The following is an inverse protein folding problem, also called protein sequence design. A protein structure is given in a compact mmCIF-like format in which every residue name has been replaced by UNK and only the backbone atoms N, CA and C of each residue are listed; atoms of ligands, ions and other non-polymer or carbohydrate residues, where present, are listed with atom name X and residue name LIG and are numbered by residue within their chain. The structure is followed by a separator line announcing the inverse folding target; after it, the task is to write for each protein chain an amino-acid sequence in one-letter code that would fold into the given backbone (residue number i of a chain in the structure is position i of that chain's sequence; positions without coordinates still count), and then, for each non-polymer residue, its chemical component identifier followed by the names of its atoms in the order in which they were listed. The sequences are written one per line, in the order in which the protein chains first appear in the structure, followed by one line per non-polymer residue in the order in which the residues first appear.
data_IF_789039891539
#
_entry.id   IF_789039891539
#
_cell.length_a   1.000
_cell.length_b   1.000
_cell.length_c   1.000
_cell.angle_alpha   90.00
_cell.angle_beta   90.00
_cell.angle_gamma   90.00
#
_symmetry.space_group_name_H-M   'P 1'
#
loop_
_entity.id
_entity.type
_entity.pdbx_description
1 polymer ?
#
# COMPACT_ATOMS: atom_id res chain seq x y z
N UNK A 1 -26.12 -16.87 29.14
CA UNK A 1 -24.64 -16.30 29.98
C UNK A 1 -23.93 -15.77 28.87
N UNK A 2 -22.93 -14.66 28.54
CA UNK A 2 -22.39 -14.21 27.99
C UNK A 2 -21.09 -14.96 27.72
N UNK A 3 -20.68 -15.44 26.96
CA UNK A 3 -19.29 -15.86 26.77
C UNK A 3 -18.08 -14.71 26.85
N UNK A 4 -17.28 -14.35 27.86
CA UNK A 4 -16.22 -13.54 28.36
C UNK A 4 -15.05 -14.52 27.81
N UNK A 5 -14.41 -14.15 26.35
CA UNK A 5 -14.05 -14.77 25.78
C UNK A 5 -12.17 -14.23 26.20
N UNK A 6 -11.56 -14.71 26.74
CA UNK A 6 -9.94 -14.22 27.36
C UNK A 6 -9.35 -13.52 26.25
N UNK A 7 -9.08 -12.54 26.36
CA UNK A 7 -8.04 -12.18 25.18
C UNK A 7 -6.59 -13.07 25.23
N UNK A 8 -6.38 -13.65 23.63
CA UNK A 8 -5.15 -14.23 23.62
C UNK A 8 -3.97 -13.72 23.68
N UNK A 9 -2.99 -13.70 24.38
CA UNK A 9 -1.84 -13.00 24.58
C UNK A 9 -0.80 -14.09 24.04
N UNK A 10 0.69 -13.52 23.55
CA UNK A 10 1.78 -13.95 23.17
C UNK A 10 1.63 -14.07 21.74
N UNK A 11 2.58 -15.40 21.17
CA UNK A 11 2.21 -15.20 19.57
C UNK A 11 1.64 -15.48 18.32
N UNK A 12 0.59 -16.22 19.55
CA UNK A 12 -0.77 -16.60 19.18
C UNK A 12 -1.92 -15.53 18.78
N UNK A 13 -1.52 -14.53 19.94
CA UNK A 13 -2.62 -13.13 19.50
C UNK A 13 -1.68 -12.08 17.99
N UNK A 14 -0.62 -12.22 17.43
CA UNK A 14 -0.47 -11.87 16.58
C UNK A 14 -0.57 -12.41 15.56
N UNK A 15 -0.80 -14.20 15.63
CA UNK A 15 -0.90 -14.84 14.40
C UNK A 15 -2.83 -14.54 14.06
N UNK A 16 -3.74 -13.78 14.55
CA UNK A 16 -4.90 -13.45 13.94
C UNK A 16 -4.42 -12.83 12.62
N UNK A 17 -4.73 -13.52 11.62
CA UNK A 17 -5.14 -13.07 10.47
C UNK A 17 -5.71 -11.45 10.41
N UNK A 18 -4.49 -10.96 10.01
CA UNK A 18 -4.42 -9.35 9.70
C UNK A 18 -5.85 -9.08 8.76
N UNK A 19 -7.27 -8.64 9.44
CA UNK A 19 -8.79 -8.78 8.58
C UNK A 19 -8.22 -8.76 6.98
N UNK A 20 -9.11 -9.75 6.69
CA UNK A 20 -8.90 -9.71 5.18
C UNK A 20 -9.05 -8.32 4.26
N UNK A 21 -8.20 -8.02 4.01
CA UNK A 21 -7.55 -6.46 3.18
C UNK A 21 -8.95 -5.84 2.57
N UNK A 22 -9.65 -5.06 3.80
CA UNK A 22 -10.69 -4.23 3.29
C UNK A 22 -10.33 -3.58 2.29
N UNK A 23 -11.08 -4.30 1.26
CA UNK A 23 -11.37 -3.36 -0.37
C UNK A 23 -12.09 -2.12 -0.12
N UNK A 24 -11.20 -1.14 0.20
CA UNK A 24 -11.48 0.10 0.82
C UNK A 24 -11.76 0.36 -1.04
N UNK A 25 -13.40 0.69 -1.07
CA UNK A 25 -13.59 1.77 -2.18
C UNK A 25 -13.89 3.37 -2.31
N UNK A 26 -12.69 3.54 -3.17
CA UNK A 26 -12.00 4.78 -3.52
C UNK A 26 -13.17 5.16 -4.38
N UNK A 27 -13.89 6.50 -4.11
CA UNK A 27 -14.64 7.14 -5.00
C UNK A 27 -13.96 8.49 -5.03
N UNK A 28 -14.58 9.40 -5.89
CA UNK A 28 -14.00 10.79 -6.36
C UNK A 28 -13.85 11.61 -4.55
N UNK A 29 -14.74 11.34 -4.06
CA UNK A 29 -15.05 12.32 -2.81
C UNK A 29 -13.83 12.06 -1.92
N UNK A 30 -13.48 10.40 -2.12
CA UNK A 30 -12.26 10.17 -1.42
C UNK A 30 -11.36 10.92 -1.73
N UNK A 31 -10.77 11.48 -3.16
CA UNK A 31 -9.50 11.73 -3.27
C UNK A 31 -9.71 13.11 -3.35
N UNK A 32 -10.65 13.61 -3.20
CA UNK A 32 -10.77 15.58 -2.47
C UNK A 32 -10.17 15.55 -1.38
N UNK A 33 -11.07 14.70 -0.70
CA UNK A 33 -10.58 14.44 1.56
C UNK A 33 -9.32 14.30 1.09
N UNK A 34 -7.88 14.96 1.46
CA UNK A 34 -6.78 14.85 1.85
C UNK A 34 -6.38 13.92 2.77
N UNK A 35 -7.11 14.31 3.79
CA UNK A 35 -7.02 13.30 5.55
C UNK A 35 -7.51 12.35 5.15
N UNK A 36 -8.51 11.93 4.34
CA UNK A 36 -8.93 10.55 4.41
C UNK A 36 -8.15 9.77 3.12
N UNK A 37 -7.61 10.09 2.45
CA UNK A 37 -6.42 9.66 1.35
C UNK A 37 -5.36 9.61 1.80
N UNK A 38 -5.11 9.97 2.86
CA UNK A 38 -3.50 9.88 3.36
C UNK A 38 -3.84 8.96 4.51
N UNK A 39 -4.89 8.73 5.52
CA UNK A 39 -5.60 7.58 5.86
C UNK A 39 -5.27 6.27 5.45
N UNK A 40 -6.22 6.35 4.25
CA UNK A 40 -6.13 4.92 3.92
C UNK A 40 -4.99 4.77 2.84
N UNK A 41 -3.89 5.56 2.70
CA UNK A 41 -2.86 4.84 2.41
C UNK A 41 -1.50 4.68 3.56
N UNK A 42 -1.98 5.30 4.81
CA UNK A 42 -1.67 4.60 5.96
C UNK A 42 -1.61 3.30 6.11
N UNK A 43 -2.90 2.78 5.57
CA UNK A 43 -3.54 1.68 6.35
C UNK A 43 -2.38 0.46 5.04
N UNK A 44 -2.63 1.16 3.92
CA UNK A 44 -1.62 0.16 2.89
C UNK A 44 -0.31 -0.22 3.38
N UNK A 45 0.24 1.04 3.70
CA UNK A 45 1.83 0.72 4.17
C UNK A 45 1.85 0.39 5.32
N UNK A 46 1.35 0.00 6.12
CA UNK A 46 1.01 -0.92 7.76
C UNK A 46 1.64 -2.34 7.28
N UNK A 47 1.65 -2.90 6.44
CA UNK A 47 2.39 -4.20 5.55
C UNK A 47 3.60 -3.83 5.21
N UNK A 48 4.27 -2.59 4.96
CA UNK A 48 5.45 -2.52 4.22
C UNK A 48 6.19 -2.24 5.99
N UNK A 49 5.62 -1.25 6.76
CA UNK A 49 6.31 -0.80 7.80
C UNK A 49 6.48 -2.08 8.95
N UNK A 50 5.61 -3.48 8.82
CA UNK A 50 5.77 -4.95 9.31
C UNK A 50 6.54 -5.89 8.76
N UNK A 51 7.00 -5.43 7.67
CA UNK A 51 7.68 -6.25 6.42
C UNK A 51 8.59 -7.24 7.17
N UNK A 52 9.68 -6.62 8.15
CA UNK A 52 10.86 -6.98 8.62
C UNK A 52 10.65 -8.41 9.76
N UNK A 53 9.10 -7.43 10.57
CA UNK A 53 8.73 -7.93 11.88
C UNK A 53 8.09 -9.67 11.26
N UNK A 54 7.01 -9.38 10.11
CA UNK A 54 6.39 -10.47 9.47
C UNK A 54 7.52 -11.46 9.19
N UNK A 55 8.71 -11.13 8.22
CA UNK A 55 9.46 -11.97 7.87
C UNK A 55 10.45 -12.61 8.79
N UNK A 56 10.79 -11.97 10.05
CA UNK A 56 11.39 -12.25 11.15
C UNK A 56 10.51 -13.62 11.84
N UNK A 57 9.39 -13.20 12.07
CA UNK A 57 8.45 -14.21 12.59
C UNK A 57 7.72 -15.72 11.55
N UNK A 58 7.75 -15.33 10.31
CA UNK A 58 7.98 -16.39 8.89
C UNK A 58 8.17 -17.22 9.38
N UNK A 59 10.02 -16.81 9.09
CA UNK A 59 11.07 -17.83 9.11
C UNK A 59 11.26 -18.10 10.53
N UNK A 60 11.26 -17.61 11.79
CA UNK A 60 11.16 -18.06 12.95
C UNK A 60 9.87 -19.60 13.18
N UNK A 61 8.91 -19.27 12.18
CA UNK A 61 8.06 -20.63 12.39
C UNK A 61 8.17 -21.43 11.67
N UNK A 62 8.95 -21.34 10.45
CA UNK A 62 9.40 -22.30 9.61
C UNK A 62 10.35 -22.95 10.48
N UNK A 63 11.34 -22.15 10.72
CA UNK A 63 12.95 -23.27 11.66
C UNK A 63 11.79 -24.07 12.72
N UNK A 64 10.80 -23.77 13.50
CA UNK A 64 10.14 -24.50 15.03
C UNK A 64 9.62 -25.72 14.35
N UNK A 65 8.75 -25.10 12.86
CA UNK A 65 8.16 -26.82 12.47
C UNK A 65 9.37 -27.61 11.56
N UNK A 66 10.59 -27.42 11.04
CA UNK A 66 11.87 -28.14 10.77
C UNK A 66 12.39 -28.72 11.76
N UNK A 67 12.39 -28.30 13.05
CA UNK A 67 13.02 -28.67 14.14
C UNK A 67 11.64 -30.05 15.06
N UNK A 68 10.45 -29.97 14.37
CA UNK A 68 9.20 -30.85 14.61
C UNK A 68 8.76 -32.19 13.63
N UNK A 69 9.51 -32.09 12.14
CA UNK A 69 9.64 -32.59 11.21
C UNK A 69 10.49 -33.41 10.80
N UNK A 70 11.01 -34.75 11.17
CA UNK A 70 12.44 -35.26 11.09
C UNK A 70 12.69 -35.76 9.44
N UNK A 71 13.83 -34.56 9.15
CA UNK A 71 13.98 -34.23 7.90
C UNK A 71 13.76 -35.22 6.55
N UNK A 72 12.69 -34.39 6.13
CA UNK A 72 11.93 -34.95 4.58
C UNK A 72 11.62 -33.70 4.34
N UNK A 73 12.46 -33.61 2.92
CA UNK A 73 12.77 -32.51 2.01
C UNK A 73 12.28 -31.25 3.04
N UNK A 74 12.98 -30.53 3.30
CA UNK A 74 13.05 -29.36 3.76
C UNK A 74 12.97 -28.22 3.41
N UNK A 75 14.01 -28.26 1.86
CA UNK A 75 14.65 -27.13 1.22
C UNK A 75 12.76 -26.01 0.36
N UNK A 76 12.13 -26.43 0.71
CA UNK A 76 10.99 -25.84 -0.02
C UNK A 76 9.71 -24.77 0.71
N UNK A 77 10.36 -25.12 2.23
CA UNK A 77 9.08 -24.53 3.25
C UNK A 77 9.31 -22.95 3.26
N UNK A 78 10.90 -22.42 3.70
CA UNK A 78 11.33 -20.92 3.99
C UNK A 78 11.08 -20.42 2.41
N UNK A 79 10.96 -21.15 1.53
CA UNK A 79 10.84 -20.34 0.07
C UNK A 79 9.41 -20.18 -0.08
N UNK A 80 8.71 -21.03 0.41
CA UNK A 80 6.88 -20.47 0.89
C UNK A 80 6.57 -19.64 1.71
N UNK A 81 7.19 -19.19 2.58
CA UNK A 81 7.59 -18.01 3.67
C UNK A 81 7.63 -16.85 2.53
N UNK A 82 8.81 -16.87 2.56
CA UNK A 82 8.90 -15.93 1.14
C UNK A 82 7.79 -15.15 -0.06
N UNK A 83 6.95 -16.80 -0.61
CA UNK A 83 6.89 -16.38 -1.67
C UNK A 83 5.38 -15.99 -1.24
N UNK A 84 4.56 -16.36 0.06
CA UNK A 84 2.81 -15.80 0.47
C UNK A 84 3.80 -14.70 0.78
N UNK A 85 4.26 -14.12 1.57
CA UNK A 85 4.51 -12.60 1.81
C UNK A 85 4.57 -11.94 0.65
N UNK A 86 5.54 -12.13 -0.31
CA UNK A 86 5.80 -11.65 -1.46
C UNK A 86 4.96 -11.18 -2.29
N UNK A 87 3.46 -12.49 -2.06
CA UNK A 87 2.40 -12.06 -3.34
C UNK A 87 1.45 -11.02 -2.70
N UNK A 88 1.65 -11.21 -0.86
CA UNK A 88 0.87 -10.17 -0.04
C UNK A 88 1.56 -8.83 -0.67
N UNK A 89 2.67 -8.73 -0.70
CA UNK A 89 3.12 -7.79 -1.03
C UNK A 89 2.84 -6.52 -2.35
N UNK A 90 3.15 -7.59 -3.01
CA UNK A 90 2.97 -6.89 -4.22
C UNK A 90 1.40 -6.69 -4.91
N UNK A 91 0.47 -7.38 -4.08
CA UNK A 91 -1.10 -7.11 -4.25
C UNK A 91 -1.04 -5.80 -3.64
N UNK A 92 -0.52 -5.40 -2.72
CA UNK A 92 -0.61 -4.65 -1.84
C UNK A 92 -0.18 -3.43 -2.52
N UNK A 93 1.21 -3.62 -3.48
CA UNK A 93 1.73 -2.10 -4.13
C UNK A 93 0.82 -2.00 -5.35
N UNK A 94 0.18 -2.99 -6.19
CA UNK A 94 -0.23 -3.30 -7.22
C UNK A 94 -1.69 -1.94 -6.77
N UNK A 95 -2.18 -2.75 -5.31
CA UNK A 95 -3.66 -1.41 -5.05
C UNK A 95 -3.23 -0.19 -4.79
N UNK A 96 -2.30 -0.02 -3.97
CA UNK A 96 -1.84 1.41 -3.68
C UNK A 96 -1.75 2.20 -4.77
N UNK A 97 -0.75 1.37 -5.89
CA UNK A 97 -0.12 2.47 -6.94
C UNK A 97 -1.63 2.66 -7.84
N UNK A 98 -2.49 1.99 -7.87
CA UNK A 98 -3.94 1.72 -8.69
C UNK A 98 -4.68 3.15 -7.93
N UNK A 99 -4.96 3.05 -7.01
CA UNK A 99 -5.64 4.36 -5.50
C UNK A 99 -4.74 5.68 -5.98
N UNK A 100 -3.64 5.83 -5.81
CA UNK A 100 -2.46 7.08 -6.05
C UNK A 100 -3.10 7.30 -7.60
N UNK A 101 -2.46 6.82 -8.61
CA UNK A 101 -2.81 7.06 -9.90
C UNK A 101 -4.10 7.25 -10.09
N UNK A 102 -5.45 6.74 -9.49
CA UNK A 102 -6.89 7.15 -9.67
C UNK A 102 -6.55 8.35 -9.14
N UNK A 103 -6.32 8.77 -7.87
CA UNK A 103 -6.71 10.07 -7.05
C UNK A 103 -6.06 11.05 -7.98
N UNK A 104 -4.80 10.94 -8.40
CA UNK A 104 -3.74 12.13 -9.45
C UNK A 104 -5.22 12.30 -10.55
N UNK A 105 -5.93 11.27 -11.07
CA UNK A 105 -6.39 11.48 -12.18
C UNK A 105 -7.74 12.13 -11.84
N UNK A 106 -8.39 11.98 -10.63
CA UNK A 106 -9.45 12.75 -10.06
C UNK A 106 -9.27 14.40 -10.16
N UNK A 107 -8.08 14.07 -9.15
CA UNK A 107 -7.44 15.72 -8.87
C UNK A 107 -7.03 16.75 -10.22
N UNK A 108 -6.43 16.00 -11.51
CA UNK A 108 -6.50 16.65 -12.10
C UNK A 108 -6.78 16.85 -13.00
N UNK A 109 -8.48 16.03 -13.48
CA UNK A 109 -9.46 16.84 -14.13
C UNK A 109 -10.25 17.57 -13.53
N UNK A 110 -10.67 17.42 -11.86
CA UNK A 110 -11.60 18.47 -11.44
C UNK A 110 -10.64 19.97 -11.49
N UNK A 111 -9.20 20.40 -11.55
CA UNK A 111 -8.62 20.94 -12.00
C UNK A 111 -8.81 22.04 -13.01
N UNK A 112 -8.35 20.81 -13.77
CA UNK A 112 -8.84 21.49 -15.42
C UNK A 112 -10.01 21.78 -15.54
N UNK A 113 -11.15 21.40 -15.50
CA UNK A 113 -12.59 21.96 -15.10
C UNK A 113 -12.72 23.49 -14.46
N UNK A 114 -12.05 23.43 -13.31
CA UNK A 114 -12.04 24.46 -12.42
C UNK A 114 -11.49 25.43 -13.17
N UNK A 115 -10.32 25.54 -14.05
CA UNK A 115 -9.20 26.39 -14.88
C UNK A 115 -10.20 26.73 -16.01
N UNK A 116 -11.00 25.95 -16.56
CA UNK A 116 -11.60 26.01 -17.98
C UNK A 116 -13.19 27.30 -17.56
N UNK A 117 -13.94 26.67 -16.19
CA UNK A 117 -15.07 27.58 -15.53
C UNK A 117 -14.73 29.17 -15.66
N UNK A 118 -12.88 29.27 -15.42
CA UNK A 118 -12.56 30.44 -14.54
C UNK A 118 -12.09 31.26 -16.06
N UNK A 119 -12.02 30.98 -16.96
CA UNK A 119 -11.93 31.52 -18.34
C UNK A 119 -12.91 31.75 -18.83
N UNK A 120 -14.09 31.27 -18.81
CA UNK A 120 -15.50 30.89 -19.47
C UNK A 120 -16.15 32.62 -18.46
N UNK A 121 -15.77 32.72 -17.35
CA UNK A 121 -16.78 33.94 -16.51
C UNK A 121 -16.15 35.12 -16.49
N UNK A 122 -17.14 35.89 -17.13
CA UNK A 122 -17.09 37.22 -17.14
C UNK A 122 -17.77 37.88 -15.71
N UNK A 123 -16.66 37.25 -14.58
CA UNK A 123 -17.02 37.48 -13.29
C UNK A 123 -16.45 38.85 -12.86
N UNK A 124 -17.51 39.00 -11.67
CA UNK A 124 -17.38 40.38 -10.62
C UNK A 124 -15.89 39.89 -10.21
N UNK A 125 -15.08 41.31 -10.06
CA UNK A 125 -13.50 40.94 -9.41
C UNK A 125 -13.73 40.56 -7.69
N UNK A 126 -14.73 40.40 -6.80
CA UNK A 126 -14.59 39.50 -5.52
C UNK A 126 -14.78 38.14 -6.22
N UNK A 127 -15.64 37.72 -6.90
CA UNK A 127 -16.32 36.33 -7.27
C UNK A 127 -14.68 35.71 -8.27
N UNK A 128 -14.25 36.53 -8.76
CA UNK A 128 -13.17 36.20 -9.55
C UNK A 128 -11.87 35.46 -8.39
N UNK A 129 -11.53 36.89 -7.37
CA UNK A 129 -10.30 35.89 -6.56
C UNK A 129 -11.06 34.93 -5.65
N UNK A 130 -12.13 34.63 -4.91
CA UNK A 130 -12.77 33.78 -4.80
C UNK A 130 -12.53 31.74 -5.53
N UNK A 131 -12.54 32.52 -6.89
CA UNK A 131 -12.38 30.72 -7.55
C UNK A 131 -10.81 30.81 -7.80
N UNK A 132 -9.99 31.78 -7.63
CA UNK A 132 -8.92 31.61 -7.83
C UNK A 132 -8.22 31.27 -6.64
N UNK A 133 -8.24 31.39 -5.72
CA UNK A 133 -8.52 31.16 -3.54
C UNK A 133 -8.93 29.51 -3.88
N UNK A 134 -9.71 29.40 -4.90
CA UNK A 134 -10.14 27.81 -4.92
C UNK A 134 -9.32 26.77 -5.57
N UNK A 135 -9.00 27.40 -6.54
CA UNK A 135 -7.88 26.86 -8.05
C UNK A 135 -6.63 26.41 -6.74
N UNK A 136 -5.85 27.76 -6.98
CA UNK A 136 -4.53 27.66 -5.85
C UNK A 136 -4.57 26.43 -4.40
N UNK A 137 -5.64 26.08 -3.44
CA UNK A 137 -5.77 25.21 -3.03
C UNK A 137 -6.11 23.83 -3.27
N UNK A 138 -6.83 23.75 -4.24
CA UNK A 138 -6.93 22.47 -5.29
C UNK A 138 -5.58 22.08 -6.07
N UNK A 139 -4.66 23.03 -6.71
CA UNK A 139 -3.54 23.33 -7.19
C UNK A 139 -2.44 22.33 -5.82
N UNK A 140 -2.47 23.04 -4.97
CA UNK A 140 -1.49 22.42 -3.80
C UNK A 140 -1.83 20.96 -3.51
N UNK A 141 -3.16 20.50 -3.43
CA UNK A 141 -3.97 19.20 -3.36
C UNK A 141 -3.19 18.41 -4.43
N UNK A 142 -3.51 18.97 -5.43
CA UNK A 142 -3.08 18.02 -6.71
C UNK A 142 -1.11 17.62 -6.45
N UNK A 143 -0.71 18.77 -6.23
CA UNK A 143 0.96 18.33 -5.83
C UNK A 143 0.73 17.83 -5.01
N UNK A 144 0.45 17.25 -3.85
CA UNK A 144 0.51 16.86 -2.64
C UNK A 144 0.66 15.11 -3.43
N UNK A 145 -0.87 14.94 -4.14
CA UNK A 145 -1.20 13.43 -4.63
C UNK A 145 -0.43 12.81 -5.47
N UNK A 146 0.07 13.98 -6.12
CA UNK A 146 1.55 13.44 -7.34
C UNK A 146 2.35 13.32 -6.62
N UNK A 147 3.13 13.79 -5.78
CA UNK A 147 4.35 13.55 -4.74
C UNK A 147 4.34 12.04 -4.27
N UNK A 148 2.90 11.59 -3.60
CA UNK A 148 2.31 10.28 -3.47
C UNK A 148 2.92 9.18 -4.35
N UNK A 149 3.13 9.88 -5.73
CA UNK A 149 3.72 8.18 -6.76
C UNK A 149 5.12 8.81 -6.69
N UNK A 150 5.72 9.34 -6.33
CA UNK A 150 7.58 9.37 -6.17
C UNK A 150 7.82 8.65 -4.70
N UNK A 151 6.71 9.07 -3.12
CA UNK A 151 6.80 8.35 -2.04
C UNK A 151 6.54 6.68 -2.26
N UNK A 152 5.74 6.54 -3.18
CA UNK A 152 5.44 5.09 -3.50
C UNK A 152 6.63 4.11 -4.07
N UNK A 153 6.94 4.68 -4.82
CA UNK A 153 7.98 3.96 -5.44
C UNK A 153 9.29 3.74 -4.34
N UNK A 154 9.55 4.75 -3.67
CA UNK A 154 10.86 4.92 -2.06
C UNK A 154 10.10 3.85 -1.47
N UNK A 155 9.24 4.04 -0.99
CA UNK A 155 8.38 3.03 -0.42
C UNK A 155 8.75 0.89 -0.71
N UNK A 156 8.21 1.15 -1.58
CA UNK A 156 8.32 0.21 -2.47
C UNK A 156 9.47 -0.73 -2.47
N UNK A 157 10.86 0.50 -3.23
CA UNK A 157 12.19 -0.04 -3.04
C UNK A 157 12.60 -0.27 -1.84
N UNK A 158 12.30 0.32 -0.85
CA UNK A 158 13.04 0.12 1.36
C UNK A 158 12.14 -1.23 1.22
N UNK A 159 11.05 -1.85 0.45
CA UNK A 159 10.26 -3.21 1.18
C UNK A 159 11.08 -4.00 0.38
N UNK A 160 11.48 -4.13 -0.93
CA UNK A 160 12.18 -4.73 -1.35
C UNK A 160 13.13 -5.34 -0.81
N UNK A 161 14.13 -4.21 -0.60
CA UNK A 161 15.57 -4.04 -0.32
C UNK A 161 15.14 -5.11 1.32
N UNK A 162 14.25 -5.00 2.04
CA UNK A 162 13.65 -5.25 3.65
C UNK A 162 13.59 -7.09 3.34
N UNK A 163 12.84 -7.08 2.39
CA UNK A 163 12.57 -8.71 1.82
C UNK A 163 13.82 -9.30 1.20
N UNK A 164 15.01 -8.65 0.42
CA UNK A 164 15.93 -9.18 -0.17
C UNK A 164 16.69 -9.58 0.89
N UNK A 165 16.58 -9.25 2.25
CA UNK A 165 17.84 -9.08 3.17
C UNK A 165 17.32 -10.24 3.90
N UNK A 166 15.98 -10.83 3.95
CA UNK A 166 15.91 -11.97 4.98
C UNK A 166 15.32 -12.96 4.01
N UNK A 167 14.93 -12.75 2.51
CA UNK A 167 14.97 -14.24 1.50
C UNK A 167 15.79 -13.94 0.43
N UNK A 168 17.03 -14.21 0.58
CA UNK A 168 18.51 -13.98 -0.13
C UNK A 168 18.34 -14.76 -1.45
N UNK A 169 17.85 -15.85 -0.92
CA UNK A 169 17.65 -16.97 -1.96
C UNK A 169 16.56 -17.65 -3.14
N UNK A 170 15.54 -16.20 -2.73
CA UNK A 170 14.13 -16.41 -3.26
C UNK A 170 14.20 -15.27 -4.81
N UNK A 171 13.53 -16.01 -5.71
CA UNK A 171 13.71 -15.42 -6.83
C UNK A 171 11.83 -15.31 -7.32
N UNK A 172 10.75 -14.39 -7.89
CA UNK A 172 9.75 -14.06 -8.11
C UNK A 172 9.47 -15.24 -8.97
N UNK A 173 8.18 -16.13 -8.80
CA UNK A 173 7.88 -17.02 -10.09
C UNK A 173 7.99 -16.38 -11.26
N UNK A 174 8.07 -17.39 -12.09
CA UNK A 174 7.88 -16.59 -13.46
C UNK A 174 6.47 -16.55 -13.88
N UNK A 175 5.69 -17.47 -13.34
CA UNK A 175 4.41 -17.06 -13.53
C UNK A 175 3.73 -15.36 -13.32
N UNK A 176 4.70 -14.51 -12.53
CA UNK A 176 4.00 -13.42 -11.67
C UNK A 176 5.07 -12.36 -12.15
N UNK A 177 4.55 -12.05 -13.53
CA UNK A 177 5.15 -11.09 -14.35
C UNK A 177 5.27 -9.51 -13.86
N UNK A 178 4.40 -9.27 -13.19
CA UNK A 178 3.93 -8.19 -12.41
C UNK A 178 4.97 -8.15 -11.19
N UNK A 179 5.31 -8.99 -10.12
CA UNK A 179 6.49 -9.42 -9.14
C UNK A 179 7.65 -9.08 -10.22
N UNK A 180 7.46 -9.64 -11.15
CA UNK A 180 9.38 -9.64 -11.79
C UNK A 180 9.79 -7.97 -12.15
N UNK A 181 8.43 -7.04 -12.52
CA UNK A 181 8.60 -6.10 -12.91
C UNK A 181 9.11 -5.33 -11.63
N UNK A 182 8.61 -5.42 -10.86
CA UNK A 182 9.11 -4.73 -10.03
C UNK A 182 9.98 -4.97 -9.09
N UNK A 183 10.20 -6.37 -9.07
CA UNK A 183 11.85 -6.66 -8.64
C UNK A 183 12.77 -5.77 -9.16
N UNK A 184 12.78 -6.24 -10.52
CA UNK A 184 13.90 -5.85 -11.33
C UNK A 184 13.47 -4.13 -11.48
N UNK A 185 12.94 -3.36 -11.03
CA UNK A 185 12.94 -1.86 -10.78
C UNK A 185 13.58 -1.32 -10.00
N UNK A 186 14.36 -2.07 -8.99
CA UNK A 186 15.10 -1.42 -7.55
C UNK A 186 16.81 -1.94 -7.57
#
# INVERSE_FOLDING_TARGET
MPSTKRPQLGSLAIQEPVNPPQVVHVSPATCHDLSLFKDILKEYRRLDDTIVMRLNRANATMRDQERLQDHINTTNVQEQACLNMWRELVGNWNRRSQLVEYCAFVVDQSLAEKRKALEEQSTDPVTQRKIQATVFADGVKRNQIHNELTIESIVQKRSIEAFRSRCQYFSPPKTDIEGHRVWDSV
#
